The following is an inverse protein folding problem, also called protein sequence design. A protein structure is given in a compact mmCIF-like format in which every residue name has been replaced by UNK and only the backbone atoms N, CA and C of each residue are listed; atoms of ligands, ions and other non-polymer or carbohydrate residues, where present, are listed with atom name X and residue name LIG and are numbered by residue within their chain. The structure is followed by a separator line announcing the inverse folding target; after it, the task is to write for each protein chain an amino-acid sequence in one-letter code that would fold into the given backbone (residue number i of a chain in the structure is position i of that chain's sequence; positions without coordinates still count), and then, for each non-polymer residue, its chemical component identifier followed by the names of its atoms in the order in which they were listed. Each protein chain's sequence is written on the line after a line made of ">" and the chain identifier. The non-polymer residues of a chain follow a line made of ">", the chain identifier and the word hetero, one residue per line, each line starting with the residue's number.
data_IF_080812385907
#
_entry.id   IF_080812385907
#
_cell.length_a   1.000
_cell.length_b   1.000
_cell.length_c   1.000
_cell.angle_alpha   90.00
_cell.angle_beta   90.00
_cell.angle_gamma   90.00
#
_symmetry.space_group_name_H-M   'P 1'
#
loop_
_entity.id
_entity.type
_entity.pdbx_description
1 polymer ?
#
# COMPACT_ATOMS: atom_id res chain seq x y z
N UNK A 1 -34.59 -9.28 -29.51
CA UNK A 1 -33.30 -9.70 -28.77
C UNK A 1 -32.20 -8.53 -28.15
N UNK A 2 -32.52 -8.23 -27.21
CA UNK A 2 -31.99 -9.27 -26.02
C UNK A 2 -30.94 -8.07 -25.34
N UNK A 3 -31.55 -7.97 -24.24
CA UNK A 3 -30.77 -6.95 -23.26
C UNK A 3 -29.32 -7.70 -22.98
N UNK A 4 -28.00 -6.86 -22.88
CA UNK A 4 -27.49 -6.84 -21.63
C UNK A 4 -26.93 -5.53 -21.52
N UNK A 5 -27.65 -4.99 -20.43
CA UNK A 5 -27.19 -3.81 -19.90
C UNK A 5 -26.09 -4.60 -18.45
N UNK A 6 -24.80 -4.36 -18.13
CA UNK A 6 -24.33 -4.38 -16.62
C UNK A 6 -23.69 -3.25 -16.08
N UNK A 7 -24.50 -2.34 -15.47
CA UNK A 7 -24.40 -0.89 -14.35
C UNK A 7 -23.45 -1.79 -13.25
N UNK A 8 -22.74 -1.30 -13.25
CA UNK A 8 -22.15 -0.90 -11.27
C UNK A 8 -21.31 -2.33 -10.69
N UNK A 9 -19.83 -1.63 -11.14
CA UNK A 9 -19.00 -1.22 -9.36
C UNK A 9 -18.17 -0.11 -10.08
N UNK A 10 -18.42 1.06 -9.79
CA UNK A 10 -17.84 2.11 -9.28
C UNK A 10 -18.17 1.70 -7.32
N UNK A 11 -16.87 0.52 -7.44
CA UNK A 11 -16.50 0.36 -6.25
C UNK A 11 -15.68 1.66 -5.41
N UNK A 12 -16.86 3.55 -5.24
CA UNK A 12 -16.07 4.38 -5.09
C UNK A 12 -16.48 3.83 -3.65
N UNK A 13 -15.33 4.26 -2.67
CA UNK A 13 -15.32 3.73 -1.38
C UNK A 13 -15.98 5.16 -0.63
N UNK A 14 -17.47 5.17 -0.57
CA UNK A 14 -18.13 5.61 -0.13
C UNK A 14 -17.54 6.37 1.46
N UNK A 15 -17.36 7.12 2.37
CA UNK A 15 -16.78 7.23 3.62
C UNK A 15 -15.45 7.41 4.15
N UNK A 16 -14.79 8.10 3.09
CA UNK A 16 -13.65 8.22 4.45
C UNK A 16 -13.51 10.04 4.28
N UNK A 17 -14.70 10.46 4.87
CA UNK A 17 -14.60 11.97 4.82
C UNK A 17 -13.92 12.97 6.04
N UNK A 18 -12.86 12.02 6.69
CA UNK A 18 -12.09 12.77 7.46
C UNK A 18 -10.48 12.79 6.92
N UNK A 19 -9.79 13.49 6.29
CA UNK A 19 -8.71 13.43 6.16
C UNK A 19 -7.54 12.92 6.74
N UNK A 20 -7.85 13.39 8.05
CA UNK A 20 -7.54 12.95 9.31
C UNK A 20 -6.98 11.53 9.67
N UNK A 21 -8.41 11.11 9.37
CA UNK A 21 -8.58 9.38 9.52
C UNK A 21 -7.93 8.52 8.48
N UNK A 22 -7.89 9.46 7.07
CA UNK A 22 -7.25 9.09 6.07
C UNK A 22 -5.57 8.90 6.39
N UNK A 23 -4.98 10.20 6.81
CA UNK A 23 -3.71 9.97 7.02
C UNK A 23 -3.63 9.32 8.17
N UNK A 24 -4.13 8.54 9.19
CA UNK A 24 -3.96 8.09 10.43
C UNK A 24 -3.44 6.63 9.54
N UNK A 25 -4.40 6.11 8.85
CA UNK A 25 -4.72 4.95 7.98
C UNK A 25 -3.91 4.32 7.08
N UNK A 26 -2.95 5.49 6.05
CA UNK A 26 -2.09 5.33 5.14
C UNK A 26 -0.61 5.36 6.29
N UNK A 27 -0.50 6.13 7.20
CA UNK A 27 0.65 6.19 8.66
C UNK A 27 0.97 5.08 9.43
N UNK A 28 -0.80 4.16 9.61
CA UNK A 28 -0.26 3.14 10.41
C UNK A 28 0.04 2.49 9.29
N UNK A 29 -0.71 2.11 8.00
CA UNK A 29 0.02 0.70 6.99
C UNK A 29 1.34 0.67 6.75
N UNK A 30 1.97 2.20 6.66
CA UNK A 30 3.49 2.60 5.83
C UNK A 30 4.32 1.99 7.88
N UNK A 31 3.67 2.17 8.61
CA UNK A 31 4.70 2.23 9.85
C UNK A 31 4.47 0.83 9.82
N UNK A 32 3.53 -0.02 9.79
CA UNK A 32 3.68 -1.58 9.89
C UNK A 32 4.18 -2.45 8.52
N UNK A 33 4.57 -2.04 7.69
CA UNK A 33 5.10 -2.25 6.55
C UNK A 33 6.72 -1.64 6.60
N UNK A 34 7.00 -0.77 7.06
CA UNK A 34 8.13 -0.39 7.47
C UNK A 34 9.12 -1.29 8.03
N UNK A 35 8.11 -1.59 9.34
CA UNK A 35 8.55 -2.29 11.02
C UNK A 35 9.31 -3.75 10.08
N UNK A 36 8.26 -4.48 9.18
CA UNK A 36 8.30 -5.71 8.66
C UNK A 36 9.68 -5.86 7.60
N UNK A 37 9.42 -4.47 7.03
CA UNK A 37 10.70 -4.69 5.49
C UNK A 37 12.07 -4.38 5.50
N UNK A 38 12.46 -3.75 6.84
CA UNK A 38 13.75 -3.31 7.25
C UNK A 38 14.46 -4.29 8.51
N UNK A 39 13.97 -5.31 8.83
CA UNK A 39 14.84 -5.90 9.76
C UNK A 39 15.12 -6.93 9.74
N UNK A 40 15.05 -7.42 8.37
CA UNK A 40 15.99 -8.95 8.20
C UNK A 40 15.92 -9.68 7.08
N UNK A 41 14.93 -9.53 6.07
CA UNK A 41 15.31 -10.27 4.75
C UNK A 41 14.29 -10.00 3.37
N UNK A 42 14.83 -10.88 2.14
CA UNK A 42 13.53 -10.11 1.64
C UNK A 42 12.48 -10.99 1.31
N UNK A 43 12.41 -11.98 2.08
CA UNK A 43 11.38 -12.90 2.54
C UNK A 43 10.23 -11.85 2.76
N UNK A 44 10.59 -10.88 4.52
CA UNK A 44 9.76 -10.01 4.69
C UNK A 44 9.71 -8.48 3.78
N UNK A 45 10.38 -8.24 3.31
CA UNK A 45 9.98 -6.82 1.77
C UNK A 45 8.62 -7.88 1.46
N UNK A 46 8.56 -9.00 1.01
CA UNK A 46 8.05 -9.47 -0.02
C UNK A 46 6.49 -10.02 0.96
N UNK A 47 6.20 -10.31 2.43
CA UNK A 47 5.39 -10.05 2.96
C UNK A 47 4.66 -8.79 3.43
N UNK A 48 5.66 -7.47 3.60
CA UNK A 48 4.96 -6.27 3.97
C UNK A 48 4.13 -5.28 2.38
N UNK A 49 4.95 -5.91 1.59
CA UNK A 49 4.13 -5.89 0.03
C UNK A 49 2.66 -6.63 0.10
N UNK A 50 2.97 -7.66 0.54
CA UNK A 50 1.22 -8.63 0.18
C UNK A 50 0.27 -7.98 1.59
N UNK A 51 0.94 -7.81 2.19
CA UNK A 51 0.23 -7.48 3.49
C UNK A 51 -0.47 -5.53 3.39
N UNK A 52 0.17 -4.91 2.19
CA UNK A 52 -0.08 -3.65 1.79
C UNK A 52 -1.73 -3.45 0.70
N UNK A 53 -1.06 -4.66 0.13
CA UNK A 53 -2.13 -5.29 -1.47
C UNK A 53 -3.37 -5.80 -0.83
N UNK A 54 -3.34 -6.64 0.29
CA UNK A 54 -4.16 -7.03 0.98
C UNK A 54 -5.02 -6.05 1.60
N UNK A 55 -4.77 -5.09 1.92
CA UNK A 55 -5.34 -3.84 3.37
C UNK A 55 -6.49 -3.16 2.02
N UNK A 56 -7.58 -3.18 2.80
CA UNK A 56 -8.34 -3.13 1.65
C UNK A 56 -9.38 -1.73 2.38
N UNK A 57 -8.42 -0.92 3.23
CA UNK A 57 -8.67 0.55 3.59
C UNK A 57 -8.07 1.30 2.65
N UNK A 58 -6.83 1.13 1.82
CA UNK A 58 -5.91 1.31 1.14
C UNK A 58 -6.67 1.55 -0.24
N UNK A 59 -6.70 2.95 -1.11
CA UNK A 59 -6.95 2.61 -2.42
C UNK A 59 -5.93 2.08 -3.26
N UNK A 60 -6.13 1.62 -4.65
CA UNK A 60 -5.06 1.08 -5.59
C UNK A 60 -4.13 2.21 -5.50
N UNK A 61 -4.10 3.68 -6.05
CA UNK A 61 -3.31 4.72 -5.72
C UNK A 61 -2.14 4.67 -4.61
N UNK A 62 -3.09 4.54 -3.36
CA UNK A 62 -2.25 4.52 -2.29
C UNK A 62 -1.18 2.92 -1.60
N UNK A 63 -2.24 1.95 -2.14
CA UNK A 63 -1.09 0.66 -2.51
C UNK A 63 0.14 0.64 -3.14
N UNK A 64 0.01 1.73 -4.56
CA UNK A 64 0.67 1.60 -5.81
C UNK A 64 2.65 2.33 -5.46
N UNK A 65 1.73 3.58 -4.45
CA UNK A 65 2.58 4.92 -4.00
C UNK A 65 3.37 4.32 -2.96
N UNK A 66 3.16 3.61 -2.01
CA UNK A 66 3.29 2.97 -0.35
C UNK A 66 4.63 1.67 -1.02
N UNK A 67 3.96 1.00 -1.97
CA UNK A 67 5.50 0.08 -2.34
C UNK A 67 6.47 0.76 -3.34
N UNK A 68 5.95 1.61 -4.21
CA UNK A 68 7.06 2.24 -4.76
C UNK A 68 8.14 3.27 -3.43
N UNK A 69 7.61 3.50 -2.73
CA UNK A 69 8.23 4.19 -1.82
C UNK A 69 8.95 3.98 -1.12
N UNK A 70 8.76 2.54 -0.64
CA UNK A 70 9.79 0.95 -0.05
C UNK A 70 10.81 0.96 -1.08
N UNK A 71 10.22 0.31 -1.82
CA UNK A 71 11.27 0.23 -3.45
C UNK A 71 12.56 1.34 -3.23
N UNK A 72 11.88 2.48 -3.30
CA UNK A 72 13.07 3.53 -3.21
C UNK A 72 13.89 3.20 -1.90
N UNK A 73 13.38 3.47 -1.25
CA UNK A 73 13.78 3.37 0.21
C UNK A 73 14.81 2.65 0.69
N UNK A 74 14.20 1.22 0.04
CA UNK A 74 15.33 0.13 -0.10
C UNK A 74 16.58 0.35 -1.17
N UNK A 75 16.42 0.80 -2.18
CA UNK A 75 17.55 1.18 -2.79
C UNK A 75 18.76 2.46 -2.60
N UNK A 76 17.80 3.17 -1.65
CA UNK A 76 18.86 4.16 -0.99
C UNK A 76 19.00 3.55 0.29
N UNK A 77 19.39 2.68 0.80
CA UNK A 77 19.64 1.53 2.04
C UNK A 77 20.88 1.03 1.58
N UNK A 78 20.74 0.08 0.41
CA UNK A 78 21.71 -0.77 -0.51
C UNK A 78 22.61 0.11 -1.22
N UNK A 79 22.39 1.30 -1.16
CA UNK A 79 23.97 2.04 -1.70
C UNK A 79 24.10 2.42 -0.25
N UNK A 80 24.10 3.11 0.67
CA UNK A 80 25.07 3.34 1.35
C UNK A 80 25.77 2.45 2.56
N UNK A 81 25.45 0.89 2.18
CA UNK A 81 26.11 -0.03 2.73
C UNK A 81 27.57 -0.46 2.03
N UNK A 82 27.57 -0.10 0.70
CA UNK A 82 28.08 -0.13 -0.49
C UNK A 82 29.43 0.90 -0.09
N UNK A 83 29.12 2.44 0.32
CA UNK A 83 29.78 3.53 0.79
C UNK A 83 31.50 2.97 1.48
#
# INVERSE_FOLDING_TARGET
>A
MESSGSTDKKNEIEGFEDDKSRTKIIALAVREAVSVAFEVDDADWNAACRSIIQNNLLTSTEKSTIIALLNQKRQISEKREAE
#
